data_IF_843229285312
#
_entry.id   IF_843229285312
#
_cell.length_a   1.000
_cell.length_b   1.000
_cell.length_c   1.000
_cell.angle_alpha   90.00
_cell.angle_beta   90.00
_cell.angle_gamma   90.00
#
_symmetry.space_group_name_H-M   'P 1'
#
loop_
_entity.id
_entity.type
_entity.pdbx_description
1 polymer ?
#
# COMPACT_ATOMS: atom_id res chain seq x y z
N UNK A 1 22.46 9.95 42.55
CA UNK A 1 22.39 9.34 41.27
C UNK A 1 22.22 10.41 40.44
N UNK A 2 23.30 10.60 39.63
CA UNK A 2 23.59 11.79 38.61
C UNK A 2 23.20 11.81 37.47
N UNK A 3 21.97 12.58 36.90
CA UNK A 3 21.35 12.46 35.75
C UNK A 3 22.10 13.02 34.50
N UNK A 4 22.50 12.11 33.72
CA UNK A 4 23.06 12.71 32.29
C UNK A 4 22.82 13.08 31.47
N UNK A 5 22.97 14.73 31.56
CA UNK A 5 22.71 15.60 30.48
C UNK A 5 23.08 15.28 28.71
N UNK A 6 21.97 15.40 27.69
CA UNK A 6 21.97 15.16 26.72
C UNK A 6 21.93 16.55 25.80
N UNK A 7 23.29 17.18 25.20
CA UNK A 7 23.22 18.11 24.14
C UNK A 7 21.87 18.41 23.68
N UNK A 8 21.55 19.49 23.33
CA UNK A 8 20.86 20.48 22.23
C UNK A 8 20.73 19.87 21.22
N UNK A 9 19.67 19.28 19.89
CA UNK A 9 20.43 19.57 18.24
C UNK A 9 21.32 20.52 17.76
N UNK A 10 21.79 20.10 17.15
CA UNK A 10 22.41 20.79 15.91
C UNK A 10 21.25 21.98 15.42
N UNK A 11 21.76 23.37 15.28
CA UNK A 11 20.88 24.40 14.27
C UNK A 11 20.35 24.57 12.58
N UNK A 12 20.90 23.39 12.06
CA UNK A 12 20.80 22.85 10.98
C UNK A 12 20.57 21.53 10.42
N UNK A 13 20.12 20.59 11.96
CA UNK A 13 19.69 19.04 11.80
C UNK A 13 18.07 19.80 11.78
N UNK A 14 17.38 18.87 10.31
CA UNK A 14 15.78 19.18 9.78
C UNK A 14 15.22 18.09 10.68
N UNK A 15 13.84 18.28 11.18
CA UNK A 15 13.43 16.79 12.11
C UNK A 15 13.24 15.29 10.97
N UNK A 16 13.74 14.38 12.37
CA UNK A 16 13.75 13.68 11.82
C UNK A 16 12.89 12.62 10.94
N UNK A 17 11.54 13.17 11.16
CA UNK A 17 10.42 12.22 10.41
C UNK A 17 10.31 12.85 9.02
N UNK A 18 11.21 13.77 8.51
CA UNK A 18 10.87 14.58 7.35
C UNK A 18 11.32 13.37 5.96
N UNK A 19 10.38 13.57 5.19
CA UNK A 19 10.15 13.10 4.22
C UNK A 19 11.66 13.57 2.73
N UNK A 20 13.41 13.27 3.04
CA UNK A 20 14.14 13.84 2.38
C UNK A 20 14.57 12.70 2.06
N UNK A 21 14.29 11.69 1.07
CA UNK A 21 15.05 10.74 0.61
C UNK A 21 16.53 10.42 1.07
N UNK A 22 17.18 11.55 0.65
CA UNK A 22 18.49 11.77 0.67
C UNK A 22 19.20 13.57 1.23
N UNK A 23 18.26 13.92 1.82
CA UNK A 23 18.97 14.90 1.77
C UNK A 23 19.12 16.18 3.47
N UNK A 24 19.27 15.46 4.43
CA UNK A 24 19.06 16.42 5.37
C UNK A 24 20.62 15.93 6.57
N UNK A 25 20.58 16.92 7.41
CA UNK A 25 21.81 16.80 8.19
C UNK A 25 21.63 16.18 9.39
N UNK A 26 20.18 16.07 10.13
CA UNK A 26 20.34 15.28 11.21
C UNK A 26 20.76 14.04 10.75
N UNK A 27 21.37 12.85 11.69
CA UNK A 27 21.89 11.88 11.41
C UNK A 27 20.62 10.43 11.93
N UNK A 28 19.52 10.94 12.08
CA UNK A 28 18.41 10.16 12.59
C UNK A 28 17.37 10.35 11.40
N UNK A 29 17.02 8.71 10.99
CA UNK A 29 15.85 8.94 10.08
C UNK A 29 14.74 8.43 11.16
N UNK A 30 13.63 8.69 11.92
CA UNK A 30 12.80 8.45 12.20
C UNK A 30 11.64 7.96 11.31
N UNK A 31 11.25 7.05 11.35
CA UNK A 31 9.38 6.00 10.57
C UNK A 31 8.35 5.81 11.79
N UNK A 32 7.54 5.87 11.39
CA UNK A 32 6.05 5.42 12.31
C UNK A 32 6.27 3.32 12.67
N UNK A 33 5.75 3.68 13.72
CA UNK A 33 5.13 1.68 13.75
C UNK A 33 4.56 1.11 12.59
N UNK A 34 3.72 2.04 11.70
CA UNK A 34 3.20 1.72 10.34
C UNK A 34 4.42 1.83 9.69
N UNK A 35 4.99 3.04 9.04
CA UNK A 35 5.51 2.88 8.09
C UNK A 35 6.81 1.47 8.08
N UNK A 36 7.20 1.39 9.17
CA UNK A 36 7.63 -0.03 9.54
C UNK A 36 7.06 -1.54 9.18
N UNK A 37 6.03 -1.64 9.31
CA UNK A 37 5.24 -2.62 9.14
C UNK A 37 4.62 -2.73 7.85
N UNK A 38 4.04 -1.85 7.49
CA UNK A 38 3.49 -1.70 5.96
C UNK A 38 4.11 -2.55 5.10
N UNK A 39 5.65 -2.40 4.51
CA UNK A 39 5.82 -3.63 3.64
C UNK A 39 5.77 -4.95 3.97
N UNK A 40 5.09 -5.10 4.64
CA UNK A 40 5.03 -6.67 5.19
C UNK A 40 3.37 -6.67 5.14
N UNK A 41 2.46 -5.99 4.62
CA UNK A 41 1.56 -6.50 4.31
C UNK A 41 0.75 -5.90 3.03
N UNK A 42 -0.16 -6.40 2.38
CA UNK A 42 -0.61 -6.55 0.89
C UNK A 42 -1.76 -5.59 1.00
N UNK A 43 -2.38 -4.93 0.27
CA UNK A 43 -3.85 -4.04 0.13
C UNK A 43 -5.10 -5.20 -0.67
N UNK A 44 -5.57 -5.75 0.08
CA UNK A 44 -6.46 -6.93 -0.22
C UNK A 44 -7.96 -5.96 -0.95
N UNK A 45 -8.14 -4.72 -0.33
CA UNK A 45 -9.56 -4.25 -0.89
C UNK A 45 -9.40 -3.00 0.23
N UNK A 46 -10.80 -2.34 -0.35
CA UNK A 46 -11.10 -0.91 0.22
C UNK A 46 -12.63 -0.84 0.91
N UNK A 47 -12.84 -0.31 1.93
CA UNK A 47 -13.95 -0.67 2.45
C UNK A 47 -14.80 0.58 2.27
N UNK A 48 -15.78 0.79 2.17
CA UNK A 48 -16.45 2.39 1.93
C UNK A 48 -17.19 2.31 3.57
N UNK A 49 -16.02 2.97 4.15
CA UNK A 49 -16.57 2.94 5.82
C UNK A 49 -15.25 3.23 6.42
N UNK A 50 -14.80 4.16 7.22
CA UNK A 50 -14.01 4.67 8.12
C UNK A 50 -13.26 3.12 9.38
N UNK A 51 -12.29 3.68 9.67
CA UNK A 51 -11.72 2.54 10.16
C UNK A 51 -12.63 2.57 11.92
N UNK A 52 -12.93 3.84 12.29
CA UNK A 52 -13.60 3.81 13.84
C UNK A 52 -15.01 2.56 13.78
N UNK A 53 -15.86 2.47 13.10
CA UNK A 53 -16.87 1.59 13.32
C UNK A 53 -16.49 -0.06 13.46
N UNK A 54 -15.42 -0.77 12.89
CA UNK A 54 -14.49 -1.48 12.48
C UNK A 54 -14.19 -1.96 13.63
N UNK A 55 -13.35 -1.14 14.14
CA UNK A 55 -12.48 -0.56 15.60
C UNK A 55 -13.33 -1.13 16.45
N UNK A 56 -14.45 -0.27 16.53
CA UNK A 56 -15.68 -0.30 17.73
C UNK A 56 -16.21 -1.91 17.87
N UNK A 57 -16.89 -2.47 16.71
CA UNK A 57 -16.86 -3.69 17.09
C UNK A 57 -16.21 -4.62 16.80
N UNK A 58 -15.30 -4.57 16.81
CA UNK A 58 -14.36 -6.00 17.32
C UNK A 58 -13.50 -4.78 18.32
N UNK A 59 -13.88 -3.83 19.13
CA UNK A 59 -13.30 -3.64 20.52
C UNK A 59 -11.61 -3.85 20.44
N UNK A 60 -11.39 -2.87 18.72
CA UNK A 60 -9.73 -2.78 18.67
C UNK A 60 -9.66 -1.31 19.26
N UNK A 61 -8.36 -1.24 19.92
CA UNK A 61 -7.65 -0.03 19.89
C UNK A 61 -6.78 0.68 18.63
N UNK A 62 -7.62 2.08 17.78
CA UNK A 62 -7.31 2.74 16.57
C UNK A 62 -6.16 3.50 17.04
N UNK A 63 -4.83 3.44 16.69
CA UNK A 63 -3.34 4.05 17.00
C UNK A 63 -3.52 4.85 15.86
N UNK A 64 -3.29 6.29 16.29
CA UNK A 64 -2.69 7.56 15.51
C UNK A 64 -1.24 7.10 14.71
N UNK A 65 -1.07 7.21 13.53
CA UNK A 65 0.33 6.71 13.16
C UNK A 65 0.53 8.01 11.88
N UNK A 66 1.52 7.91 11.56
CA UNK A 66 2.02 8.52 9.96
C UNK A 66 2.25 7.77 9.06
N UNK A 67 2.73 7.82 8.02
CA UNK A 67 3.72 7.39 7.12
C UNK A 67 4.00 8.43 6.11
N UNK A 68 5.40 8.25 5.13
CA UNK A 68 5.59 9.30 4.26
C UNK A 68 4.74 10.18 3.57
N UNK A 69 3.45 9.96 3.51
CA UNK A 69 2.18 10.92 2.80
C UNK A 69 1.52 11.80 3.95
N UNK A 70 1.28 11.36 4.94
CA UNK A 70 0.11 11.84 5.76
C UNK A 70 0.36 11.31 7.27
N UNK A 71 -0.71 11.76 7.70
CA UNK A 71 -1.22 11.23 9.09
C UNK A 71 -2.14 10.08 8.83
N UNK A 72 -1.97 8.98 9.60
CA UNK A 72 -3.46 7.78 9.78
C UNK A 72 -3.65 7.48 10.77
N UNK A 73 -5.04 7.00 10.52
CA UNK A 73 -5.35 5.68 11.84
C UNK A 73 -5.36 4.66 11.08
N UNK A 74 -4.87 3.53 11.88
CA UNK A 74 -4.72 2.35 11.78
C UNK A 74 -4.84 1.38 13.21
N UNK A 75 -5.30 0.36 12.85
CA UNK A 75 -5.34 -0.85 13.76
C UNK A 75 -4.60 -2.11 13.06
N UNK A 76 -4.17 -2.64 13.82
CA UNK A 76 -3.27 -4.02 13.49
C UNK A 76 -4.05 -5.29 14.19
N UNK A 77 -4.92 -6.48 13.70
CA UNK A 77 -5.17 -7.19 14.44
C UNK A 77 -5.21 -8.80 13.85
N UNK A 78 -5.74 -9.66 14.82
CA UNK A 78 -5.77 -10.93 14.19
C UNK A 78 -6.96 -11.42 14.22
N UNK A 79 -7.62 -12.07 13.47
CA UNK A 79 -8.59 -12.55 12.68
C UNK A 79 -8.92 -14.22 11.84
N UNK A 80 -9.23 -14.58 12.86
CA UNK A 80 -9.43 -16.32 12.76
C UNK A 80 -8.27 -16.94 11.63
N UNK A 81 -7.39 -16.50 12.07
CA UNK A 81 -5.79 -16.81 11.82
C UNK A 81 -4.93 -16.23 10.85
N UNK A 82 -5.61 -15.11 10.05
CA UNK A 82 -4.93 -13.93 9.16
C UNK A 82 -5.07 -12.87 10.11
N UNK A 83 -3.89 -11.95 9.77
CA UNK A 83 -3.45 -10.95 10.22
C UNK A 83 -3.52 -9.88 9.38
N UNK A 84 -4.30 -8.68 10.11
CA UNK A 84 -4.99 -7.91 8.77
C UNK A 84 -4.16 -6.62 9.40
N UNK A 85 -4.68 -5.62 8.58
CA UNK A 85 -4.05 -3.86 9.29
C UNK A 85 -5.39 -3.63 8.38
N UNK A 86 -5.83 -2.95 8.96
CA UNK A 86 -7.36 -1.86 8.26
C UNK A 86 -6.78 0.02 9.01
N UNK A 87 -6.60 1.21 7.53
CA UNK A 87 -6.12 2.03 7.55
C UNK A 87 -6.69 3.06 6.96
N UNK A 88 -6.75 4.67 7.76
CA UNK A 88 -7.11 5.51 6.95
C UNK A 88 -6.28 7.05 7.13
N UNK A 89 -6.08 7.08 5.66
CA UNK A 89 -5.18 8.34 5.72
C UNK A 89 -6.32 9.63 5.99
N UNK A 90 -5.75 10.93 6.49
CA UNK A 90 -6.58 11.70 6.58
C UNK A 90 -6.65 12.62 5.35
N UNK A 91 -5.91 12.70 4.57
CA UNK A 91 -5.95 12.86 3.09
C UNK A 91 -6.81 12.36 2.15
N UNK A 92 -7.92 11.65 2.62
CA UNK A 92 -8.45 10.70 2.07
C UNK A 92 -9.84 11.43 1.73
N UNK A 93 -10.40 12.21 1.22
CA UNK A 93 -11.92 12.86 1.28
C UNK A 93 -12.85 11.82 1.19
N UNK A 94 -13.10 10.80 1.10
CA UNK A 94 -14.37 9.88 1.39
C UNK A 94 -13.70 8.81 2.31
N UNK A 95 -14.60 8.96 3.70
CA UNK A 95 -14.38 7.93 4.81
C UNK A 95 -14.23 6.67 4.32
N UNK A 96 -13.34 6.39 3.58
CA UNK A 96 -12.87 4.75 3.23
C UNK A 96 -11.57 4.40 3.96
N UNK A 97 -11.39 3.05 3.82
CA UNK A 97 -10.37 2.64 4.50
C UNK A 97 -9.70 1.46 4.19
N UNK A 98 -8.48 1.43 3.89
CA UNK A 98 -7.45 0.12 3.20
C UNK A 98 -7.70 -0.83 4.16
N UNK A 99 -7.80 -1.92 3.44
CA UNK A 99 -8.11 -3.68 4.34
C UNK A 99 -6.38 -4.04 3.41
N UNK A 100 -5.52 -4.44 5.13
CA UNK A 100 -4.53 -5.36 4.10
C UNK A 100 -4.08 -6.41 5.03
N UNK A 101 -3.55 -7.36 4.35
CA UNK A 101 -3.40 -8.70 5.20
C UNK A 101 -1.71 -9.14 4.55
N UNK A 102 -1.46 -9.87 5.99
CA UNK A 102 0.07 -10.08 5.55
C UNK A 102 0.41 -11.79 5.14
N UNK A 103 -0.47 -12.09 4.67
CA UNK A 103 -0.82 -13.77 4.23
C UNK A 103 -0.71 -13.75 2.53
N UNK A 104 -0.58 -14.49 1.30
CA UNK A 104 -0.53 -14.76 0.24
C UNK A 104 -1.80 -13.85 -0.41
N UNK A 105 -1.69 -13.79 -1.54
CA UNK A 105 -2.73 -13.06 -2.03
C UNK A 105 -4.18 -14.28 -2.77
N UNK A 106 -3.69 -15.08 -2.58
CA UNK A 106 -4.39 -16.54 -2.97
C UNK A 106 -5.54 -16.32 -1.22
N UNK A 107 -5.30 -15.75 -0.69
CA UNK A 107 -6.40 -16.05 0.37
C UNK A 107 -7.27 -14.98 0.37
N UNK A 108 -6.73 -13.76 0.17
CA UNK A 108 -7.01 -12.41 0.42
C UNK A 108 -8.65 -12.54 0.36
N UNK A 109 -9.41 -13.01 -0.63
CA UNK A 109 -11.21 -13.19 -0.75
C UNK A 109 -11.34 -13.39 0.10
N UNK A 110 -11.07 -14.83 0.92
CA UNK A 110 -11.31 -15.31 2.05
C UNK A 110 -11.14 -14.89 3.00
N UNK A 111 -9.82 -14.03 3.07
CA UNK A 111 -9.76 -13.17 4.37
C UNK A 111 -10.79 -11.93 4.34
N UNK A 112 -11.11 -11.62 3.47
CA UNK A 112 -12.13 -10.56 3.43
C UNK A 112 -13.55 -10.66 3.61
N UNK A 113 -13.48 -11.50 2.84
CA UNK A 113 -15.03 -11.99 3.14
C UNK A 113 -15.38 -12.63 4.93
N UNK A 114 -13.86 -12.93 5.45
CA UNK A 114 -14.29 -13.94 7.05
C UNK A 114 -14.11 -12.27 7.98
N UNK A 115 -13.76 -11.34 7.22
CA UNK A 115 -13.39 -10.04 8.17
C UNK A 115 -15.32 -9.83 7.81
N UNK A 116 -15.69 -9.84 6.61
CA UNK A 116 -17.10 -8.47 6.63
C UNK A 116 -18.24 -9.49 7.31
N UNK A 117 -17.70 -10.80 7.31
CA UNK A 117 -18.72 -12.21 8.08
C UNK A 117 -18.67 -11.81 10.03
N UNK A 118 -17.19 -11.40 10.23
CA UNK A 118 -17.58 -11.04 11.51
C UNK A 118 -17.79 -9.92 12.06
N UNK A 119 -17.97 -8.55 11.21
CA UNK A 119 -18.17 -7.80 11.77
C UNK A 119 -19.41 -7.49 11.63
N UNK A 120 -20.21 -8.01 10.85
CA UNK A 120 -21.47 -8.57 10.12
C UNK A 120 -21.73 -7.35 9.29
N UNK A 121 -21.11 -6.52 8.03
CA UNK A 121 -21.42 -5.71 7.00
C UNK A 121 -21.46 -6.59 5.67
N UNK A 122 -21.98 -6.09 4.89
CA UNK A 122 -21.89 -6.70 3.46
C UNK A 122 -21.22 -6.67 2.28
N UNK A 123 -20.86 -6.97 1.33
CA UNK A 123 -20.63 -6.65 0.51
C UNK A 123 -20.86 -5.49 -0.57
N UNK A 124 -21.87 -4.84 -0.14
CA UNK A 124 -21.77 -2.95 -0.79
C UNK A 124 -21.07 -2.22 0.07
N UNK A 125 -20.24 -2.63 1.52
CA UNK A 125 -19.08 -1.77 1.91
C UNK A 125 -17.76 -1.79 1.16
N UNK A 126 -18.07 -2.60 0.34
CA UNK A 126 -16.76 -3.08 -0.42
C UNK A 126 -17.03 -2.02 -1.52
N UNK A 127 -15.56 -1.20 -1.53
CA UNK A 127 -16.30 -0.17 -2.58
C UNK A 127 -14.66 -0.73 -3.64
N UNK A 128 -13.66 -1.48 -3.53
CA UNK A 128 -12.99 -1.83 -3.51
C UNK A 128 -12.32 -3.67 -3.71
N UNK A 129 -12.04 -4.96 -4.44
CA UNK A 129 -11.66 -5.53 -3.83
C UNK A 129 -9.90 -5.69 -4.88
N UNK A 130 -8.92 -6.03 -4.08
CA UNK A 130 -7.71 -6.21 -4.48
C UNK A 130 -7.10 -7.40 -5.16
N UNK A 131 -6.89 -7.55 -6.47
CA UNK A 131 -6.62 -8.62 -7.74
C UNK A 131 -5.36 -9.10 -7.03
N UNK A 132 -5.77 -10.80 -6.72
CA UNK A 132 -4.33 -11.78 -7.03
C UNK A 132 -4.44 -11.77 -7.76
N UNK A 133 -3.05 -10.38 -7.62
CA UNK A 133 -1.72 -10.49 -8.17
C UNK A 133 -1.29 -11.29 -9.51
N UNK A 134 -1.89 -10.42 -10.75
CA UNK A 134 -0.81 -10.75 -11.98
C UNK A 134 0.17 -9.89 -11.93
N UNK A 135 1.26 -10.60 -11.87
CA UNK A 135 2.69 -9.81 -12.01
C UNK A 135 3.11 -8.35 -12.57
N UNK A 136 3.56 -7.83 -11.99
CA UNK A 136 3.38 -6.31 -12.42
C UNK A 136 4.78 -6.65 -14.15
N UNK A 137 5.22 -7.81 -14.14
CA UNK A 137 5.79 -7.79 -14.91
C UNK A 137 5.78 -8.74 -16.12
N UNK A 138 4.26 -8.68 -16.77
CA UNK A 138 4.31 -8.89 -18.05
C UNK A 138 4.24 -7.65 -18.79
N UNK A 139 5.08 -7.13 -19.74
CA UNK A 139 4.81 -5.80 -21.07
C UNK A 139 4.08 -6.86 -21.71
N UNK A 140 2.95 -6.55 -21.88
CA UNK A 140 1.70 -7.42 -23.08
C UNK A 140 2.53 -6.96 -24.38
N UNK A 141 3.15 -7.82 -24.81
CA UNK A 141 4.00 -7.38 -26.44
C UNK A 141 4.20 -9.02 -26.75
N UNK A 142 2.54 -9.27 -27.18
CA UNK A 142 2.65 -9.78 -28.57
C UNK A 142 1.20 -9.74 -29.36
N UNK A 143 1.92 -9.12 -30.22
CA UNK A 143 1.11 -9.35 -31.74
C UNK A 143 2.31 -9.19 -32.66
N UNK A 144 2.31 -10.65 -32.94
CA UNK A 144 2.52 -10.84 -34.44
C UNK A 144 1.92 -10.83 -34.97
N UNK A 145 1.89 -9.50 -35.78
CA UNK A 145 1.20 -10.23 -37.14
C UNK A 145 2.42 -10.44 -38.32
N UNK A 146 3.06 -11.45 -38.79
CA UNK A 146 4.04 -12.14 -39.37
C UNK A 146 3.05 -11.93 -41.03
N UNK A 147 3.74 -11.26 -41.51
CA UNK A 147 3.48 -11.46 -43.60
C UNK A 147 3.40 -10.80 -44.26
N UNK A 148 4.83 -10.24 -44.85
CA UNK A 148 5.36 -10.38 -46.20
C UNK A 148 6.80 -10.30 -46.19
N UNK A 149 7.43 -11.69 -46.47
CA UNK A 149 8.56 -11.80 -47.31
C UNK A 149 8.85 -11.66 -48.93
N UNK A 150 9.64 -11.43 -49.51
CA UNK A 150 9.74 -11.51 -50.85
C UNK A 150 10.16 -10.86 -51.82
N UNK A 151 11.51 -10.31 -52.10
CA UNK A 151 12.43 -9.65 -53.06
C UNK A 151 12.02 -11.01 -54.44
N UNK A 152 12.06 -10.95 -55.50
CA UNK A 152 13.29 -10.70 -56.12
C UNK A 152 13.54 -10.00 -56.78
N UNK A 153 14.83 -9.26 -57.57
CA UNK A 153 15.53 -9.49 -58.69
C UNK A 153 15.06 -8.49 -59.94
N UNK A 154 15.80 -7.23 -60.05
CA UNK A 154 16.51 -6.83 -61.35
C UNK A 154 15.43 -6.92 -62.48
N UNK A 155 15.86 -5.36 -63.29
CA UNK A 155 15.97 -5.17 -64.28
C UNK A 155 16.44 -3.74 -64.96
N UNK A 156 17.20 -3.02 -65.50
CA UNK A 156 18.08 -1.90 -66.24
C UNK A 156 16.86 -1.02 -66.89
N UNK A 157 17.30 0.48 -67.53
CA UNK A 157 16.56 1.44 -68.03
C UNK A 157 15.49 1.94 -67.59
N UNK A 158 15.50 3.44 -67.96
CA UNK A 158 16.39 4.09 -68.55
C UNK A 158 15.23 5.13 -69.18
N UNK A 159 15.78 6.78 -69.39
CA UNK A 159 15.30 7.91 -70.05
C UNK A 159 14.65 8.82 -68.87
N UNK A 160 14.33 9.94 -68.79
CA UNK A 160 14.90 10.88 -69.73
C UNK A 160 15.63 11.65 -68.60
#
# INVERSE_FOLDING_TARGET
MTEIEVPAPEPDWQPAAQLSYHAGKNPAYQYSVWEHHAPIFQMIGVLALSVQPVAQRLRLHVERSWDGLDELDVVLFRLKGFSFAISKHDGNPVGVSYVWLTEPHEQADKALDTLLEVVGIGEDAVAFRGDAHKDPAEPTATVHDAGRQSGPGRRLRGTA
#
